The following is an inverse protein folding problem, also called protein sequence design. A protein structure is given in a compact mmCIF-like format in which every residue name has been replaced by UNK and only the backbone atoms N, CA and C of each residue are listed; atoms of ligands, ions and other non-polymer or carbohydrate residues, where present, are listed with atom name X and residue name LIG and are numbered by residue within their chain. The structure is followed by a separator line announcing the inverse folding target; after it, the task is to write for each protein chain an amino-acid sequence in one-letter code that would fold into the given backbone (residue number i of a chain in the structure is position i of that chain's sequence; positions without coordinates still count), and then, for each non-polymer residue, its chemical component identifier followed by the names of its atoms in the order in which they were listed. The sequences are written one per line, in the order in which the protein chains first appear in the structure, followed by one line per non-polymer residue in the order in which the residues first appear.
data_IF_834246188248
#
_entry.id   IF_834246188248
#
_cell.length_a   1.000
_cell.length_b   1.000
_cell.length_c   1.000
_cell.angle_alpha   90.00
_cell.angle_beta   90.00
_cell.angle_gamma   90.00
#
_symmetry.space_group_name_H-M   'P 1'
#
loop_
_entity.id
_entity.type
_entity.pdbx_description
1 polymer ?
#
# COMPACT_ATOMS: atom_id res chain seq x y z
N UNK A 1 20.55 -0.11 5.61
CA UNK A 1 19.96 -0.50 4.38
C UNK A 1 18.74 -0.90 4.01
N UNK A 2 18.12 -1.94 5.29
CA UNK A 2 17.14 -3.11 5.20
C UNK A 2 16.08 -1.19 5.31
N UNK A 3 15.93 -0.45 6.39
CA UNK A 3 15.39 0.86 6.30
C UNK A 3 14.83 1.62 5.07
N UNK A 4 15.61 1.60 4.31
CA UNK A 4 16.25 2.75 3.71
C UNK A 4 15.35 2.09 2.07
N UNK A 5 15.34 0.60 1.91
CA UNK A 5 14.84 0.00 1.25
C UNK A 5 13.17 -0.44 1.22
N UNK A 6 13.07 -0.44 2.57
CA UNK A 6 11.47 -0.45 3.37
C UNK A 6 10.84 1.52 2.84
N UNK A 7 11.68 2.39 3.57
CA UNK A 7 11.26 3.61 2.63
C UNK A 7 11.44 3.70 1.40
N UNK A 8 12.18 3.32 0.37
CA UNK A 8 11.99 3.40 -1.03
C UNK A 8 10.74 2.52 -1.18
N UNK A 9 10.19 1.25 -1.10
CA UNK A 9 8.99 0.53 -1.05
C UNK A 9 8.19 1.18 -1.18
N UNK A 10 7.81 1.90 0.57
CA UNK A 10 6.81 2.98 0.83
C UNK A 10 6.32 4.11 0.15
N UNK A 11 7.58 4.51 -0.44
CA UNK A 11 7.75 5.99 -1.19
C UNK A 11 7.47 5.18 -3.02
N UNK A 12 7.46 4.14 -3.57
CA UNK A 12 6.66 2.97 -4.45
C UNK A 12 5.59 3.00 -4.50
N UNK A 13 5.22 2.64 -3.57
CA UNK A 13 3.57 1.89 -2.81
C UNK A 13 2.51 3.26 -2.99
N UNK A 14 3.23 4.60 -2.36
CA UNK A 14 2.58 5.42 -2.12
C UNK A 14 2.30 6.50 -3.82
N UNK A 15 3.19 5.94 -4.77
CA UNK A 15 3.17 6.71 -6.24
C UNK A 15 1.79 5.64 -6.77
N UNK A 16 2.37 4.43 -6.72
CA UNK A 16 1.55 3.26 -7.10
C UNK A 16 0.01 3.23 -6.70
N UNK A 17 -0.15 3.62 -5.18
CA UNK A 17 -1.39 4.45 -4.74
C UNK A 17 -2.04 5.51 -5.42
N UNK A 18 -1.68 6.76 -5.82
CA UNK A 18 -1.60 7.82 -6.44
C UNK A 18 -2.01 8.12 -7.85
N UNK A 19 -1.14 6.73 -8.89
CA UNK A 19 -1.61 6.45 -10.00
C UNK A 19 -2.76 5.94 -10.20
N UNK A 20 -3.12 4.93 -9.70
CA UNK A 20 -4.72 3.76 -9.02
C UNK A 20 -5.51 5.03 -9.20
N UNK A 21 -5.55 6.36 -8.04
CA UNK A 21 -6.67 7.17 -7.76
C UNK A 21 -6.96 7.84 -8.85
N UNK A 22 -5.72 7.94 -9.85
CA UNK A 22 -5.87 9.29 -10.98
C UNK A 22 -6.45 7.84 -12.28
N UNK A 23 -6.55 6.88 -12.36
CA UNK A 23 -6.75 6.18 -12.91
C UNK A 23 -8.04 5.39 -13.53
N UNK A 24 -8.52 5.35 -11.99
CA UNK A 24 -9.95 4.89 -11.47
C UNK A 24 -10.49 5.81 -11.45
N UNK A 25 -10.73 7.22 -11.41
CA UNK A 25 -11.41 8.49 -11.03
C UNK A 25 -11.30 9.68 -12.10
N UNK A 26 -9.88 9.71 -12.92
CA UNK A 26 -10.25 10.03 -14.01
C UNK A 26 -10.82 9.52 -15.81
N UNK A 27 -11.38 10.89 -16.55
CA UNK A 27 -11.94 10.06 -17.39
C UNK A 27 -11.53 9.95 -18.93
N UNK A 28 -9.78 10.03 -18.54
CA UNK A 28 -8.66 9.46 -19.81
C UNK A 28 -7.54 9.69 -19.50
N UNK A 29 -7.19 8.68 -18.79
CA UNK A 29 -5.59 8.54 -18.16
C UNK A 29 -4.98 6.85 -18.34
N UNK A 30 -4.61 6.68 -19.95
CA UNK A 30 -3.70 5.96 -19.98
C UNK A 30 -2.27 5.53 -19.47
N UNK A 31 -2.15 6.67 -19.38
CA UNK A 31 -0.52 7.33 -18.47
C UNK A 31 -0.57 6.73 -17.39
N UNK A 32 -1.73 6.82 -16.18
CA UNK A 32 -1.55 6.53 -14.83
C UNK A 32 -1.86 5.45 -14.62
N UNK A 33 -2.77 4.13 -15.74
CA UNK A 33 -2.49 3.55 -15.40
C UNK A 33 -1.11 2.53 -15.51
N UNK A 34 -0.79 2.67 -16.90
CA UNK A 34 0.84 2.21 -16.66
C UNK A 34 1.84 2.38 -16.32
N UNK A 35 1.76 4.09 -15.58
CA UNK A 35 2.80 4.50 -13.90
C UNK A 35 1.78 3.14 -13.06
N UNK A 36 1.07 3.09 -12.85
CA UNK A 36 0.62 2.60 -11.76
C UNK A 36 1.27 0.96 -11.60
N UNK A 37 1.33 0.40 -12.42
CA UNK A 37 1.40 -0.93 -12.93
C UNK A 37 3.18 -1.00 -12.64
N UNK A 38 3.82 -0.08 -13.38
CA UNK A 38 5.34 0.23 -12.92
C UNK A 38 5.78 0.21 -11.56
N UNK A 39 5.09 0.72 -10.71
CA UNK A 39 4.89 1.48 -9.17
C UNK A 39 5.00 0.16 -8.83
N UNK A 40 3.54 -0.38 -9.08
CA UNK A 40 3.38 -1.84 -8.14
C UNK A 40 4.48 -2.61 -8.47
N UNK A 41 5.01 -3.29 -9.85
CA UNK A 41 6.04 -4.41 -10.08
C UNK A 41 7.50 -3.63 -9.03
N UNK A 42 7.67 -2.46 -8.99
CA UNK A 42 8.66 -1.85 -7.98
C UNK A 42 8.77 -2.27 -6.57
N UNK A 43 7.79 -2.37 -6.12
CA UNK A 43 7.50 -2.68 -4.62
C UNK A 43 7.53 -4.08 -4.76
N UNK A 44 7.01 -4.77 -5.59
CA UNK A 44 6.92 -6.46 -5.82
C UNK A 44 8.53 -6.87 -5.43
N UNK A 45 9.49 -6.09 -6.64
CA UNK A 45 10.94 -6.28 -6.74
C UNK A 45 11.38 -6.21 -5.53
N UNK A 46 11.02 -5.12 -4.68
CA UNK A 46 11.79 -4.56 -3.42
C UNK A 46 11.43 -5.43 -2.23
N UNK A 47 9.89 -6.08 -2.19
CA UNK A 47 9.79 -7.09 -1.11
C UNK A 47 10.33 -7.79 -1.59
N UNK A 48 10.60 -8.60 -2.56
CA UNK A 48 11.33 -10.11 -2.62
C UNK A 48 12.87 -9.79 -1.50
N UNK A 49 13.10 -9.04 -2.67
CA UNK A 49 14.89 -8.71 -2.30
C UNK A 49 14.84 -8.29 -0.59
N UNK A 50 13.98 -7.36 0.40
CA UNK A 50 13.81 -7.50 1.42
C UNK A 50 13.93 -8.89 2.26
N UNK A 51 12.56 -9.05 1.75
CA UNK A 51 12.56 -10.46 2.42
C UNK A 51 13.81 -11.69 2.36
N UNK A 52 14.21 -12.01 1.44
CA UNK A 52 14.99 -12.70 1.07
C UNK A 52 16.38 -12.31 2.11
N UNK A 53 16.78 -11.08 2.03
CA UNK A 53 17.56 -10.13 3.14
C UNK A 53 17.72 -10.64 4.17
N UNK A 54 16.87 -10.24 4.65
CA UNK A 54 16.39 -10.41 6.22
C UNK A 54 15.97 -12.06 6.58
N UNK A 55 15.60 -13.26 5.72
CA UNK A 55 15.77 -13.92 6.09
C UNK A 55 17.11 -14.85 6.06
N UNK A 56 18.38 -14.21 5.21
CA UNK A 56 19.68 -14.65 5.29
C UNK A 56 20.54 -13.68 6.73
N UNK A 57 19.57 -12.79 7.28
CA UNK A 57 20.18 -12.39 8.58
C UNK A 57 19.60 -12.87 9.43
N UNK A 58 18.79 -13.63 9.84
CA UNK A 58 17.95 -14.45 10.79
C UNK A 58 18.76 -16.04 10.99
N UNK A 59 18.93 -16.32 9.03
CA UNK A 59 20.11 -17.64 9.21
C UNK A 59 21.11 -18.03 9.66
N UNK A 60 22.27 -16.40 9.79
CA UNK A 60 23.55 -16.15 10.66
C UNK A 60 23.66 -15.91 11.82
N UNK A 61 22.41 -16.39 12.63
CA UNK A 61 22.72 -16.55 13.79
C UNK A 61 23.10 -15.55 14.63
N UNK A 62 23.83 -14.55 13.85
CA UNK A 62 24.68 -13.06 14.81
C UNK A 62 23.79 -12.28 15.10
N UNK A 63 22.30 -12.32 15.41
CA UNK A 63 21.67 -11.11 15.20
C UNK A 63 21.61 -11.48 17.42
N UNK A 64 21.29 -10.10 18.02
CA UNK A 64 20.97 -10.28 19.36
C UNK A 64 19.50 -10.57 19.21
N UNK A 65 18.97 -10.66 20.75
CA UNK A 65 17.31 -10.47 20.63
C UNK A 65 16.68 -9.40 20.72
N UNK A 66 17.07 -8.32 20.64
CA UNK A 66 16.69 -7.38 20.31
C UNK A 66 16.51 -7.16 19.15
N UNK A 67 17.65 -7.51 18.10
CA UNK A 67 17.94 -7.08 16.22
C UNK A 67 17.10 -8.09 15.78
N UNK A 68 16.93 -9.25 16.88
CA UNK A 68 15.51 -10.08 16.12
C UNK A 68 14.15 -9.77 16.26
N UNK A 69 13.92 -8.72 17.13
CA UNK A 69 12.55 -8.17 17.15
C UNK A 69 12.77 -6.96 16.34
N UNK A 70 13.43 -6.25 16.39
CA UNK A 70 13.52 -5.14 15.14
C UNK A 70 13.32 -5.52 13.89
N UNK A 71 14.08 -6.24 13.76
CA UNK A 71 14.18 -6.97 12.41
C UNK A 71 12.60 -7.87 11.58
N UNK A 72 12.63 -8.53 12.76
CA UNK A 72 10.79 -9.34 12.60
C UNK A 72 10.06 -7.77 12.07
N UNK A 73 9.71 -6.81 13.26
CA UNK A 73 9.07 -5.10 13.20
C UNK A 73 9.38 -5.17 11.91
N UNK A 74 10.61 -4.77 11.19
CA UNK A 74 10.88 -3.90 10.31
C UNK A 74 10.29 -5.33 8.99
N UNK A 75 10.17 -6.35 8.96
CA UNK A 75 9.58 -7.04 8.11
C UNK A 75 7.97 -7.08 7.86
N UNK A 76 7.73 -7.20 9.08
CA UNK A 76 6.03 -6.88 9.39
C UNK A 76 5.92 -5.71 8.62
N UNK A 77 6.30 -4.50 8.82
CA UNK A 77 5.80 -3.06 8.08
C UNK A 77 6.07 -3.32 6.83
N UNK A 78 7.29 -3.85 6.11
CA UNK A 78 7.90 -4.70 4.73
C UNK A 78 6.21 -4.85 3.91
N UNK A 79 5.99 -5.99 4.69
CA UNK A 79 4.91 -7.20 4.64
C UNK A 79 3.43 -6.41 4.36
N UNK A 80 2.93 -5.35 5.17
CA UNK A 80 1.86 -4.37 5.20
C UNK A 80 2.19 -3.76 3.58
N UNK A 81 3.01 -3.10 3.77
CA UNK A 81 3.43 -2.29 2.38
C UNK A 81 3.15 -3.38 1.10
N UNK A 82 3.55 -4.15 0.81
CA UNK A 82 3.48 -5.10 0.08
C UNK A 82 1.41 -5.66 0.12
N UNK A 83 1.32 -5.54 0.73
CA UNK A 83 -0.44 -5.82 0.59
C UNK A 83 -1.22 -4.83 0.48
N UNK A 84 -0.31 -3.65 0.60
CA UNK A 84 -1.40 -2.59 0.20
C UNK A 84 -1.17 -2.26 -1.03
N UNK A 85 0.51 -2.81 -1.85
CA UNK A 85 0.55 -2.48 -3.09
C UNK A 85 -0.76 -3.66 -3.85
N UNK A 86 -0.64 -5.36 -3.52
CA UNK A 86 -1.90 -6.02 -3.72
C UNK A 86 -3.28 -5.49 -3.91
N UNK A 87 -3.58 -4.82 -2.82
CA UNK A 87 -5.05 -4.32 -2.68
C UNK A 87 -5.48 -3.03 -3.32
N UNK A 88 -4.39 -2.55 -4.50
CA UNK A 88 -4.62 -1.61 -5.35
C UNK A 88 -4.68 -2.19 -6.71
N UNK A 89 -3.26 -3.62 -6.79
CA UNK A 89 -3.82 -4.56 -7.99
C UNK A 89 -5.57 -5.11 -7.92
N UNK A 90 -5.85 -5.66 -6.95
CA UNK A 90 -7.43 -5.54 -7.02
C UNK A 90 -8.30 -4.89 -7.13
N UNK A 91 -7.79 -3.27 -6.92
CA UNK A 91 -9.08 -2.05 -7.06
C UNK A 91 -9.00 -2.20 -8.54
N UNK A 92 -7.35 -1.95 -9.02
CA UNK A 92 -7.19 -1.99 -10.77
C UNK A 92 -8.10 -3.32 -11.11
N UNK A 93 -7.92 -4.23 -11.19
CA UNK A 93 -8.42 -5.62 -11.72
C UNK A 93 -10.13 -5.29 -11.62
N UNK A 94 -11.06 -4.96 -10.74
CA UNK A 94 -12.32 -4.57 -10.60
C UNK A 94 -12.23 -3.59 -11.12
N UNK A 95 -11.89 -2.81 -11.52
CA UNK A 95 -12.13 -1.54 -12.07
C UNK A 95 -12.05 -1.77 -13.88
N UNK A 96 -11.00 -2.46 -14.52
CA UNK A 96 -10.66 -2.81 -15.90
C UNK A 96 -11.92 -3.88 -15.83
N UNK A 97 -12.40 -4.76 -14.77
CA UNK A 97 -13.38 -5.79 -15.16
C UNK A 97 -14.58 -4.66 -15.68
N UNK A 98 -14.92 -3.88 -14.75
CA UNK A 98 -15.91 -3.05 -15.37
C UNK A 98 -15.88 -2.51 -16.64
N UNK A 99 -14.71 -1.78 -16.93
CA UNK A 99 -14.38 -1.52 -18.30
C UNK A 99 -14.71 -2.22 -19.97
N UNK A 100 -14.04 -3.78 -19.12
CA UNK A 100 -14.12 -4.46 -20.44
C UNK A 100 -15.88 -5.18 -20.25
N UNK A 101 -16.86 -5.01 -19.35
CA UNK A 101 -17.86 -5.11 -19.72
C UNK A 101 -18.61 -4.12 -20.45
N UNK A 102 -18.20 -3.07 -20.78
CA UNK A 102 -18.51 -1.72 -21.27
C UNK A 102 -19.28 -0.78 -19.93
N UNK A 103 -19.60 -1.55 -18.75
CA UNK A 103 -19.56 -0.74 -17.63
C UNK A 103 -18.74 0.79 -17.54
N UNK A 104 -19.38 1.76 -16.81
CA UNK A 104 -19.11 3.05 -16.53
C UNK A 104 -19.03 3.04 -14.96
N UNK A 105 -18.81 3.49 -14.24
CA UNK A 105 -18.79 4.03 -12.98
C UNK A 105 -20.02 5.86 -12.97
N UNK A 106 -20.73 6.20 -12.23
CA UNK A 106 -21.46 7.17 -12.83
C UNK A 106 -20.83 8.14 -11.58
N UNK A 107 -20.61 9.26 -11.95
CA UNK A 107 -20.06 10.61 -11.48
C UNK A 107 -19.86 10.69 -9.92
N UNK A 108 -21.13 10.12 -9.30
CA UNK A 108 -21.73 10.28 -7.75
C UNK A 108 -20.40 8.88 -7.15
N UNK A 109 -20.42 7.98 -8.24
CA UNK A 109 -19.68 6.57 -7.84
C UNK A 109 -18.22 6.91 -7.53
N UNK A 110 -17.53 7.90 -8.64
CA UNK A 110 -16.54 8.44 -9.15
C UNK A 110 -15.92 9.16 -7.95
N UNK A 111 -16.51 9.80 -7.17
CA UNK A 111 -16.42 11.26 -6.33
C UNK A 111 -16.51 10.30 -5.00
N UNK A 112 -17.41 9.17 -4.52
CA UNK A 112 -17.27 8.12 -3.35
C UNK A 112 -15.89 7.51 -3.55
N UNK A 113 -15.25 7.05 -4.45
CA UNK A 113 -14.26 6.20 -4.55
C UNK A 113 -13.08 7.46 -4.25
N UNK A 114 -13.25 7.92 -5.11
CA UNK A 114 -11.74 8.94 -5.01
C UNK A 114 -11.79 9.86 -3.31
N UNK A 115 -13.12 10.15 -2.79
CA UNK A 115 -13.37 10.27 -1.53
C UNK A 115 -12.16 9.29 -0.30
N UNK A 116 -12.78 8.31 -0.72
CA UNK A 116 -12.67 6.90 0.23
C UNK A 116 -11.03 6.91 -0.21
N UNK A 117 -10.18 6.54 -1.67
CA UNK A 117 -9.25 6.44 -1.77
C UNK A 117 -8.13 7.91 -1.08
N UNK A 118 -8.70 8.96 -1.20
CA UNK A 118 -7.97 10.43 -0.70
C UNK A 118 -7.57 9.97 1.11
N UNK A 119 -8.73 9.77 2.02
CA UNK A 119 -8.30 9.36 3.19
C UNK A 119 -7.62 8.20 3.51
N UNK A 120 -7.89 7.30 2.62
CA UNK A 120 -6.86 5.70 3.09
C UNK A 120 -5.31 6.50 2.82
N UNK A 121 -5.21 7.20 1.27
CA UNK A 121 -3.85 7.30 1.00
C UNK A 121 -3.13 8.23 2.34
N UNK A 122 -3.86 9.06 2.68
CA UNK A 122 -3.38 10.26 4.06
C UNK A 122 -3.02 9.06 4.84
N UNK A 123 -3.85 8.27 5.47
CA UNK A 123 -3.70 7.22 6.41
C UNK A 123 -2.25 6.23 6.57
N UNK A 124 -2.05 6.46 4.83
CA UNK A 124 -0.78 5.44 4.46
C UNK A 124 0.26 6.51 4.96
N UNK A 125 0.19 7.57 4.40
CA UNK A 125 1.30 8.47 4.82
C UNK A 125 1.26 8.82 6.36
N UNK A 126 0.79 8.99 7.18
CA UNK A 126 0.77 9.11 8.53
C UNK A 126 1.66 7.40 9.10
N UNK A 127 1.07 6.41 8.54
CA UNK A 127 1.54 5.38 9.28
C UNK A 127 2.88 5.29 9.12
N UNK A 128 3.53 5.29 7.65
CA UNK A 128 4.92 5.44 7.51
C UNK A 128 5.72 6.61 8.39
N UNK A 129 4.77 7.63 8.52
CA UNK A 129 5.44 8.66 8.85
C UNK A 129 5.90 8.05 10.80
N UNK A 130 4.45 7.36 11.18
CA UNK A 130 4.72 6.70 12.27
C UNK A 130 6.02 6.13 12.92
N UNK A 131 6.20 5.38 11.77
CA UNK A 131 7.35 3.86 11.97
C UNK A 131 8.41 5.11 11.72
N UNK A 132 8.74 6.03 10.84
CA UNK A 132 9.63 6.54 10.94
C UNK A 132 10.12 7.39 12.39
N UNK A 133 9.45 8.22 12.70
CA UNK A 133 9.63 8.86 13.84
C UNK A 133 9.57 8.20 15.46
N UNK A 134 8.87 6.85 14.92
CA UNK A 134 8.50 6.23 16.26
C UNK A 134 7.92 6.75 17.51
N UNK A 135 6.45 6.77 17.06
CA UNK A 135 5.66 7.47 17.35
C UNK A 135 4.25 6.91 17.95
N UNK A 136 4.06 6.00 19.34
CA UNK A 136 3.12 5.11 19.21
C UNK A 136 1.64 5.85 19.37
N UNK A 137 1.77 7.34 19.38
CA UNK A 137 0.61 7.96 19.83
C UNK A 137 -0.45 8.12 19.23
N UNK A 138 0.12 8.14 17.68
CA UNK A 138 -0.35 8.43 16.26
C UNK A 138 -2.01 7.55 16.07
N UNK A 139 -1.61 6.04 16.59
CA UNK A 139 -2.45 4.80 16.72
C UNK A 139 -4.12 4.97 16.63
N UNK A 140 -3.95 5.85 18.29
CA UNK A 140 -5.38 6.06 18.26
C UNK A 140 -6.26 6.78 17.48
N UNK A 141 -5.57 7.55 16.77
CA UNK A 141 -6.17 8.46 16.08
C UNK A 141 -6.34 7.64 14.49
N UNK A 142 -5.53 7.50 13.96
CA UNK A 142 -5.48 6.21 12.92
C UNK A 142 -6.61 5.14 12.98
N UNK A 143 -6.78 4.18 14.00
CA UNK A 143 -7.53 3.44 14.35
C UNK A 143 -9.25 4.09 14.06
N UNK A 144 -9.52 5.80 14.68
CA UNK A 144 -10.93 6.16 14.21
C UNK A 144 -10.81 6.43 12.95
N UNK A 145 -9.40 7.01 12.17
CA UNK A 145 -9.71 7.42 11.52
C UNK A 145 -9.97 5.84 10.15
N UNK A 146 -9.15 5.09 10.22
CA UNK A 146 -9.88 3.90 9.66
C UNK A 146 -11.36 3.52 9.76
N UNK A 147 -11.73 4.21 11.20
CA UNK A 147 -13.38 3.56 11.32
C UNK A 147 -14.03 4.44 10.73
N UNK A 148 -13.55 5.69 10.65
CA UNK A 148 -14.31 6.51 9.57
C UNK A 148 -14.43 6.14 7.91
N UNK A 149 -13.33 6.12 7.78
CA UNK A 149 -12.95 5.22 6.61
C UNK A 149 -14.08 4.13 5.97
N UNK A 150 -13.93 3.02 7.31
CA UNK A 150 -15.00 2.01 7.09
C UNK A 150 -16.52 2.23 6.85
N UNK A 151 -16.94 3.47 8.24
CA UNK A 151 -18.00 4.07 7.57
C UNK A 151 -18.18 3.98 6.41
N UNK A 152 -17.66 5.30 5.75
CA UNK A 152 -17.90 5.66 4.28
C UNK A 152 -18.08 4.79 3.57
N UNK A 153 -17.10 3.86 3.08
CA UNK A 153 -17.25 2.71 2.38
C UNK A 153 -18.48 1.75 2.53
N UNK A 154 -18.83 1.93 3.68
CA UNK A 154 -20.27 1.35 3.60
C UNK A 154 -21.29 1.78 3.90
N UNK A 155 -21.44 3.75 3.66
CA UNK A 155 -22.58 4.64 3.12
C UNK A 155 -22.34 4.80 1.25
N UNK A 156 -20.73 4.53 0.75
CA UNK A 156 -21.33 4.29 -0.63
C UNK A 156 -21.62 3.32 -1.61
N UNK A 157 -21.25 2.03 -0.30
CA UNK A 157 -22.18 0.41 -0.97
C UNK A 157 -23.83 0.81 -0.72
N UNK A 158 -23.93 1.97 0.53
CA UNK A 158 -25.47 1.57 0.38
C UNK A 158 -26.11 2.53 -0.54
N UNK A 159 -25.26 3.72 -1.05
CA UNK A 159 -25.73 4.48 -2.28
C UNK A 159 -25.60 3.74 -3.10
N UNK A 160 -25.15 2.71 -3.74
CA UNK A 160 -24.57 2.09 -4.66
C UNK A 160 -26.36 1.51 -5.17
N UNK A 161 -26.48 0.56 -3.89
CA UNK A 161 -27.65 -0.15 -4.30
C UNK A 161 -29.16 0.44 -4.27
N UNK A 162 -29.27 1.72 -3.36
CA UNK A 162 -30.55 2.64 -3.39
C UNK A 162 -29.98 3.18 -5.33
N UNK A 163 -29.40 3.42 -5.79
CA UNK A 163 -29.44 3.92 -7.62
C UNK A 163 -29.70 2.78 -8.00
N UNK A 164 -28.95 1.14 -8.11
CA UNK A 164 -29.48 0.40 -8.56
C UNK A 164 -30.80 -0.09 -8.48
N UNK A 165 -31.21 0.10 -6.97
CA UNK A 165 -32.87 -0.32 -6.80
C UNK A 165 -33.42 0.97 -7.77
N UNK A 166 -33.09 2.43 -7.92
CA UNK A 166 -33.85 3.28 -8.58
C UNK A 166 -33.72 3.26 -9.96
N UNK A 167 -32.89 2.31 -10.80
CA UNK A 167 -32.62 1.72 -12.30
C UNK A 167 -31.45 3.20 -12.72
N UNK A 168 -30.65 3.43 -11.72
CA UNK A 168 -29.63 4.41 -12.11
C UNK A 168 -28.07 4.13 -12.30
N UNK A 169 -28.15 2.80 -11.86
CA UNK A 169 -26.93 1.85 -12.36
C UNK A 169 -27.30 0.30 -12.35
N UNK A 170 -26.45 0.03 -12.83
CA UNK A 170 -26.60 -1.65 -13.36
C UNK A 170 -26.26 -2.49 -12.12
N UNK A 171 -27.17 -3.65 -11.98
CA UNK A 171 -27.04 -4.52 -11.01
C UNK A 171 -25.49 -5.50 -10.95
N UNK A 172 -25.40 -5.79 -12.60
CA UNK A 172 -24.13 -6.18 -12.53
C UNK A 172 -22.58 -5.44 -12.47
N UNK A 173 -22.94 -4.61 -11.80
CA UNK A 173 -22.05 -3.87 -11.90
C UNK A 173 -21.36 -3.27 -10.00
N UNK A 174 -22.35 -4.32 -9.19
CA UNK A 174 -22.51 -3.96 -7.99
C UNK A 174 -21.47 -4.97 -7.36
N UNK A 175 -21.03 -6.07 -7.80
CA UNK A 175 -19.77 -7.01 -7.26
C UNK A 175 -18.47 -6.38 -7.08
N UNK A 176 -18.35 -5.70 -8.43
CA UNK A 176 -16.59 -5.13 -8.44
C UNK A 176 -16.57 -3.68 -7.98
N UNK A 177 -17.92 -2.92 -8.34
CA UNK A 177 -18.10 -1.77 -7.08
C UNK A 177 -17.34 -2.00 -5.35
N UNK A 178 -18.25 -3.10 -5.59
CA UNK A 178 -17.90 -3.66 -3.72
C UNK A 178 -16.91 -3.93 -3.73
N UNK A 179 -16.20 -4.54 -4.13
CA UNK A 179 -14.63 -5.04 -4.39
C UNK A 179 -13.85 -4.15 -3.99
N UNK A 180 -14.04 -2.88 -5.08
CA UNK A 180 -13.24 -1.36 -5.18
C UNK A 180 -13.28 -1.06 -3.64
N UNK A 181 -14.49 -0.76 -3.13
CA UNK A 181 -14.56 -0.20 -1.55
C UNK A 181 -14.19 -1.48 -0.39
N UNK A 182 -14.37 -2.37 -0.56
CA UNK A 182 -13.27 -3.50 0.24
C UNK A 182 -12.16 -3.52 0.06
N UNK A 183 -11.57 -3.22 -0.59
CA UNK A 183 -9.94 -3.38 -0.99
C UNK A 183 -9.53 -2.21 -0.23
N UNK A 184 -10.14 -0.84 -0.75
CA UNK A 184 -10.07 0.37 -0.20
C UNK A 184 -10.04 0.47 1.75
N UNK A 185 -10.83 -0.66 2.41
CA UNK A 185 -11.04 -0.88 3.59
C UNK A 185 -9.85 -1.48 3.88
N UNK A 186 -9.49 -2.32 3.01
CA UNK A 186 -7.88 -3.78 3.87
C UNK A 186 -7.01 -2.43 3.47
N UNK A 187 -6.64 -1.90 2.84
CA UNK A 187 -5.61 -0.68 3.00
C UNK A 187 -5.54 -0.19 3.89
N UNK A 188 -6.05 0.58 4.68
CA UNK A 188 -6.84 0.97 6.01
C UNK A 188 -5.95 0.03 7.13
N UNK A 189 -6.67 -0.85 7.06
CA UNK A 189 -6.11 -2.23 8.17
C UNK A 189 -4.54 -2.21 8.10
N UNK A 190 -4.24 -2.55 6.69
CA UNK A 190 -2.97 -2.51 6.47
C UNK A 190 -1.78 -1.59 7.38
N UNK A 191 -2.35 -0.16 6.82
CA UNK A 191 -1.72 1.33 7.51
C UNK A 191 -1.92 1.04 9.50
N UNK A 192 -2.64 0.68 9.37
CA UNK A 192 -2.99 0.24 11.07
C UNK A 192 -1.61 -0.76 11.89
N UNK A 193 -1.53 -1.67 10.51
CA UNK A 193 -0.51 -2.76 11.55
C UNK A 193 0.51 -2.40 10.86
N UNK A 194 0.73 -1.04 10.42
CA UNK A 194 2.31 -0.75 9.91
C UNK A 194 2.55 0.49 11.00
N UNK A 195 1.53 1.08 12.03
CA UNK A 195 1.65 2.09 12.91
C UNK A 195 2.13 1.13 13.89
N UNK A 196 0.93 -0.03 13.92
CA UNK A 196 1.48 -1.03 15.13
C UNK A 196 2.85 -1.22 15.67
N UNK A 197 3.39 -1.26 14.75
CA UNK A 197 4.69 -1.53 14.59
C UNK A 197 5.56 -0.24 14.92
N UNK A 198 5.35 0.53 15.50
CA UNK A 198 5.88 1.94 16.28
C UNK A 198 5.77 1.78 17.64
N UNK A 199 4.65 0.94 17.88
CA UNK A 199 4.38 0.93 19.15
C UNK A 199 5.63 -0.08 19.93
N UNK A 200 6.07 -1.26 19.33
CA UNK A 200 7.33 -1.87 19.24
C UNK A 200 8.64 -1.33 19.44
N UNK A 201 8.66 -0.16 19.13
CA UNK A 201 9.92 0.61 19.06
C UNK A 201 10.65 0.08 17.50
N UNK A 202 9.92 -0.21 16.90
CA UNK A 202 10.72 -0.63 15.91
C UNK A 202 10.95 1.01 14.84
N UNK A 203 11.89 1.62 14.57
CA UNK A 203 12.50 2.60 13.95
C UNK A 203 13.10 2.27 12.59
N UNK A 204 12.87 3.27 11.71
CA UNK A 204 13.85 2.72 10.66
C UNK A 204 15.39 3.00 10.93
N UNK A 205 16.08 2.33 11.25
CA UNK A 205 17.09 1.71 11.74
C UNK A 205 18.41 2.34 10.45
N UNK A 206 19.26 3.00 11.23
CA UNK A 206 20.60 3.05 10.25
C UNK A 206 21.34 2.55 11.00
N UNK A 207 21.94 1.23 10.24
CA UNK A 207 22.75 0.04 10.26
C UNK A 207 24.14 0.59 10.27
N UNK A 208 24.84 0.65 11.15
CA UNK A 208 26.42 1.22 11.50
C UNK A 208 27.37 1.00 10.18
N UNK A 209 28.67 1.31 10.24
CA UNK A 209 29.20 1.10 8.53
C UNK A 209 29.52 -0.01 8.86
N UNK A 210 29.80 -0.68 10.09
CA UNK A 210 30.34 -2.48 10.28
C UNK A 210 29.22 -3.67 9.74
N UNK A 211 27.86 -3.36 10.14
CA UNK A 211 27.09 -3.71 9.88
C UNK A 211 26.50 -4.29 8.67
N UNK A 212 26.63 -2.44 7.65
CA UNK A 212 26.66 -2.29 6.21
C UNK A 212 27.66 -3.38 5.39
N UNK A 213 28.78 -3.47 5.89
CA UNK A 213 30.19 -3.88 5.49
C UNK A 213 29.70 -5.56 5.25
N UNK A 214 29.25 -6.39 6.54
CA UNK A 214 28.75 -7.51 7.07
C UNK A 214 28.13 -7.90 5.72
N UNK A 215 26.52 -7.11 5.60
CA UNK A 215 25.65 -7.79 5.24
C UNK A 215 25.37 -6.94 3.89
N UNK A 216 25.58 -5.62 3.52
CA UNK A 216 25.83 -5.23 1.72
C UNK A 216 25.73 -5.81 0.83
N UNK A 217 27.30 -6.93 1.23
CA UNK A 217 27.68 -7.60 -0.06
C UNK A 217 26.98 -9.14 -0.55
N UNK A 218 25.33 -9.07 0.36
CA UNK A 218 24.73 -10.36 0.25
C UNK A 218 23.58 -10.61 -0.41
N UNK A 219 23.23 -8.81 -1.36
CA UNK A 219 22.29 -8.80 -2.09
C UNK A 219 22.46 -7.51 -2.97
N UNK A 220 22.29 -7.74 -4.34
CA UNK A 220 22.33 -7.09 -5.42
C UNK A 220 21.15 -6.32 -5.51
N UNK A 221 21.03 -5.61 -4.99
CA UNK A 221 19.52 -4.40 -4.64
C UNK A 221 19.93 -3.64 -6.67
N UNK A 222 20.53 -4.20 -7.41
CA UNK A 222 20.77 -3.18 -8.56
C UNK A 222 19.70 -3.73 -9.93
N UNK A 223 18.93 -4.99 -9.44
CA UNK A 223 18.02 -5.08 -10.36
C UNK A 223 16.72 -4.37 -9.89
N UNK A 224 16.24 -3.82 -8.85
CA UNK A 224 15.42 -2.97 -8.17
C UNK A 224 15.91 -1.30 -9.14
N UNK A 225 17.15 -1.05 -8.76
CA UNK A 225 17.66 0.12 -10.28
C UNK A 225 17.63 0.26 -11.62
N UNK A 226 17.84 -0.76 -12.47
CA UNK A 226 17.26 -1.29 -13.39
C UNK A 226 16.21 -0.86 -14.18
N UNK A 227 15.18 -1.34 -13.13
CA UNK A 227 13.66 -0.57 -13.78
C UNK A 227 13.43 1.15 -13.57
N UNK A 228 14.54 1.83 -12.63
CA UNK A 228 14.75 3.20 -13.07
C UNK A 228 15.28 3.45 -13.82
N UNK A 229 15.90 3.15 -14.35
CA UNK A 229 17.26 3.51 -15.37
C UNK A 229 16.87 3.10 -17.00
N UNK A 230 15.55 2.99 -17.19
CA UNK A 230 15.27 2.82 -18.97
C UNK A 230 14.15 3.60 -19.14
N UNK A 231 14.06 5.33 -18.12
CA UNK A 231 13.94 6.62 -18.97
C UNK A 231 15.52 7.70 -19.14
N UNK A 232 15.50 7.26 -20.72
CA UNK A 232 16.32 8.09 -21.59
C UNK A 232 15.78 7.89 -23.09
#
# INVERSE_FOLDING_TARGET
LVSEEIKRSASYAAEAFRYLKAAVTAKKDGVAGRKFNEYSEYVKVLQESISTYISKMFSSGNLTELQSEQTAGLLCVSNNIERIAERCDEIDKSYENLKSKGYKLSNEAINEVKECMELSGKLFEEAIEAVAIGDDKVIDKMTRDKNKIRKKNRQCSKAHFGRVKNKKCSKAMSGDYTEILQNIGRITDNCVGIAEEAMDNVKFMTLNAEEMEQYGNVIDFSQAKQVEGTEA
#
